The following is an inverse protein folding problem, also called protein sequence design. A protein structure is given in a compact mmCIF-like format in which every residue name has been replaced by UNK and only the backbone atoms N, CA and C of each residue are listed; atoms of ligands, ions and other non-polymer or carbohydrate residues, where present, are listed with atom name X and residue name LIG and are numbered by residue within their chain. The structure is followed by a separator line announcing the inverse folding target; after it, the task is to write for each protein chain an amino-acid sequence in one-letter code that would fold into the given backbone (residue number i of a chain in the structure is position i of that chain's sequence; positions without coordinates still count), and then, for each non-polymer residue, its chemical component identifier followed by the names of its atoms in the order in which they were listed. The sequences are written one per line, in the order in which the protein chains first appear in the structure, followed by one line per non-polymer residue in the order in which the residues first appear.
data_IF_556722214536
#
_entry.id   IF_556722214536
#
_cell.length_a   1.000
_cell.length_b   1.000
_cell.length_c   1.000
_cell.angle_alpha   90.00
_cell.angle_beta   90.00
_cell.angle_gamma   90.00
#
_symmetry.space_group_name_H-M   'P 1'
#
loop_
_entity.id
_entity.type
_entity.pdbx_description
1 polymer ?
#
# COMPACT_ATOMS: atom_id res chain seq x y z
N UNK A 1 36.15 -12.94 29.11
CA UNK A 1 35.85 -10.89 28.92
C UNK A 1 35.13 -10.76 27.61
N UNK A 2 33.78 -10.50 28.08
CA UNK A 2 32.90 -9.87 26.95
C UNK A 2 33.10 -7.74 26.79
N UNK A 3 33.91 -7.71 26.12
CA UNK A 3 34.22 -6.01 26.16
C UNK A 3 32.73 -5.60 25.22
N UNK A 4 31.87 -5.04 25.77
CA UNK A 4 30.75 -4.21 25.69
C UNK A 4 31.04 -2.88 24.50
N UNK A 5 30.51 -3.68 23.21
CA UNK A 5 31.32 -2.59 22.02
C UNK A 5 30.47 -1.53 21.93
N UNK A 6 30.80 -0.73 23.07
CA UNK A 6 30.84 0.97 22.95
C UNK A 6 30.84 1.74 22.50
N UNK A 7 30.55 1.67 21.02
CA UNK A 7 30.93 2.11 20.07
C UNK A 7 30.74 3.55 19.67
N UNK A 8 30.69 4.79 20.33
CA UNK A 8 29.61 6.09 19.49
C UNK A 8 29.65 6.62 18.57
N UNK A 9 28.79 6.51 17.49
CA UNK A 9 29.36 6.90 16.17
C UNK A 9 28.81 8.54 16.07
N UNK A 10 29.90 9.58 15.96
CA UNK A 10 29.93 10.91 15.96
C UNK A 10 29.92 11.14 13.80
N UNK A 11 28.95 11.80 13.25
CA UNK A 11 28.62 12.13 12.31
C UNK A 11 30.09 13.45 11.69
N UNK A 12 30.67 13.36 11.25
CA UNK A 12 31.60 14.29 11.54
C UNK A 12 31.01 15.36 10.24
N UNK A 13 31.98 16.41 9.95
CA UNK A 13 31.54 17.51 9.34
C UNK A 13 31.72 17.37 7.81
N UNK A 14 30.92 17.94 7.16
CA UNK A 14 31.11 17.60 5.70
C UNK A 14 32.33 18.71 5.19
N UNK A 15 32.64 18.07 4.29
CA UNK A 15 34.06 18.54 3.56
C UNK A 15 32.92 20.10 2.66
N UNK A 16 34.30 20.98 2.46
CA UNK A 16 33.84 22.02 1.63
C UNK A 16 33.15 21.69 0.64
N UNK A 17 33.50 21.18 -0.49
CA UNK A 17 33.12 20.43 -1.50
C UNK A 17 32.12 19.60 -1.82
N UNK A 18 31.52 19.18 -0.76
CA UNK A 18 30.15 18.54 -0.37
C UNK A 18 29.31 19.00 -0.18
N UNK A 19 29.27 20.25 0.86
CA UNK A 19 28.57 21.74 0.91
C UNK A 19 28.65 22.54 -0.01
N UNK A 20 29.97 22.97 -0.73
CA UNK A 20 28.66 23.28 -1.96
C UNK A 20 28.09 22.67 -2.64
N UNK A 21 28.08 21.40 -3.58
CA UNK A 21 27.08 20.57 -4.30
C UNK A 21 25.70 20.47 -3.65
N UNK A 22 25.57 20.13 -2.35
CA UNK A 22 24.91 20.42 -1.26
C UNK A 22 23.36 21.40 -1.50
N UNK A 23 24.53 22.77 -1.43
CA UNK A 23 24.05 24.10 -1.60
C UNK A 23 23.57 24.33 -3.21
N UNK A 24 24.00 23.76 -4.47
CA UNK A 24 23.55 23.73 -5.44
C UNK A 24 22.93 23.28 -6.01
N UNK A 25 22.59 22.00 -5.74
CA UNK A 25 21.42 20.49 -5.76
C UNK A 25 20.27 21.16 -4.42
N UNK A 26 20.46 22.26 -3.73
CA UNK A 26 18.90 22.86 -2.97
C UNK A 26 19.07 21.73 -1.93
N UNK A 27 19.79 20.73 -1.62
CA UNK A 27 19.78 19.93 -0.23
C UNK A 27 20.16 20.64 1.15
N UNK A 28 19.09 20.23 1.66
CA UNK A 28 19.21 21.22 3.03
C UNK A 28 18.89 19.96 4.42
N UNK A 29 20.35 19.68 5.04
CA UNK A 29 20.61 18.65 5.92
C UNK A 29 19.52 18.80 7.23
N UNK A 30 18.65 20.12 7.29
CA UNK A 30 17.59 19.41 8.08
C UNK A 30 16.44 18.88 7.18
N UNK A 31 15.89 19.30 6.24
CA UNK A 31 14.65 18.88 5.34
C UNK A 31 14.77 17.87 4.57
N UNK A 32 14.86 16.41 5.06
CA UNK A 32 14.58 15.11 4.32
C UNK A 32 14.01 15.05 2.83
N UNK A 33 13.71 16.49 2.52
CA UNK A 33 12.27 16.55 1.31
C UNK A 33 13.06 15.61 0.15
N UNK A 34 14.27 15.04 -0.02
CA UNK A 34 14.90 14.11 -0.87
C UNK A 34 14.70 12.20 -0.39
N UNK A 35 14.29 12.83 0.42
CA UNK A 35 14.53 10.72 1.19
C UNK A 35 13.43 9.91 1.17
N UNK A 36 12.06 10.66 0.39
CA UNK A 36 10.76 10.41 -0.06
C UNK A 36 11.21 9.69 -1.53
N UNK A 37 11.33 8.88 -2.31
CA UNK A 37 11.02 8.90 -3.74
C UNK A 37 9.97 9.53 -4.32
N UNK A 38 9.78 11.04 -4.60
CA UNK A 38 8.71 11.01 -5.52
C UNK A 38 8.54 10.48 -6.85
N UNK A 39 8.64 9.36 -6.92
CA UNK A 39 8.26 8.83 -7.58
C UNK A 39 6.77 8.62 -7.81
N UNK A 40 6.44 9.76 -9.15
CA UNK A 40 5.17 9.14 -9.03
C UNK A 40 4.35 8.41 -10.00
N UNK A 41 3.06 7.67 -10.19
CA UNK A 41 2.85 6.82 -11.19
C UNK A 41 2.64 6.97 -12.22
N UNK A 42 2.90 8.26 -12.96
CA UNK A 42 3.73 8.97 -14.22
C UNK A 42 5.27 8.82 -13.99
N UNK A 43 5.83 8.48 -13.75
CA UNK A 43 7.01 7.95 -14.14
C UNK A 43 7.56 6.52 -13.94
N UNK A 44 6.64 5.90 -14.41
CA UNK A 44 6.25 4.29 -14.25
C UNK A 44 5.59 4.12 -15.65
N UNK A 45 6.91 3.80 -16.75
CA UNK A 45 6.16 3.69 -18.31
C UNK A 45 5.42 2.33 -18.37
N UNK A 46 4.91 1.62 -18.64
CA UNK A 46 4.09 1.02 -18.86
C UNK A 46 5.08 0.08 -20.05
N UNK A 47 5.23 -1.46 -19.66
CA UNK A 47 6.56 -1.85 -20.38
C UNK A 47 5.49 -2.31 -21.97
N UNK A 48 6.63 -1.50 -22.54
CA UNK A 48 6.24 -1.51 -24.28
C UNK A 48 6.16 -3.03 -24.68
N UNK A 49 5.83 -3.32 -25.60
CA UNK A 49 5.11 -4.64 -26.61
C UNK A 49 6.55 -4.81 -26.90
N UNK A 50 7.26 -4.04 -27.26
CA UNK A 50 9.22 -4.26 -27.35
C UNK A 50 9.94 -4.89 -26.38
N UNK A 51 9.57 -4.95 -25.18
CA UNK A 51 10.12 -5.36 -24.25
C UNK A 51 9.69 -6.81 -23.58
N UNK A 52 8.45 -7.38 -24.66
CA UNK A 52 8.41 -8.83 -24.09
C UNK A 52 9.27 -9.78 -24.84
N UNK A 53 9.11 -10.93 -23.74
CA UNK A 53 10.20 -11.98 -24.26
C UNK A 53 9.95 -12.64 -25.36
N UNK A 54 10.88 -12.58 -26.68
CA UNK A 54 10.76 -13.39 -27.82
C UNK A 54 10.65 -15.24 -27.46
N UNK A 55 9.31 -15.42 -28.09
CA UNK A 55 8.91 -16.99 -28.05
C UNK A 55 9.34 -17.67 -28.65
N UNK A 56 10.48 -18.65 -29.10
CA UNK A 56 11.30 -20.10 -29.94
C UNK A 56 10.65 -21.21 -29.81
N UNK A 57 10.46 -21.67 -30.64
CA UNK A 57 10.25 -23.31 -30.47
C UNK A 57 11.04 -24.30 -30.66
N UNK A 58 11.48 -24.85 -29.68
CA UNK A 58 12.86 -25.90 -29.60
C UNK A 58 12.12 -27.39 -30.18
N UNK A 59 10.77 -27.57 -29.48
CA UNK A 59 10.21 -29.14 -29.56
C UNK A 59 9.46 -29.51 -29.69
N UNK A 60 8.86 -30.25 -30.77
CA UNK A 60 7.39 -30.27 -30.83
C UNK A 60 6.61 -30.64 -29.88
N UNK A 61 5.39 -29.52 -29.78
CA UNK A 61 4.62 -29.45 -28.57
C UNK A 61 4.91 -27.85 -27.70
N UNK A 62 5.91 -27.67 -28.20
CA UNK A 62 6.14 -26.03 -27.58
C UNK A 62 4.70 -25.08 -28.42
N UNK A 63 4.53 -24.19 -28.07
CA UNK A 63 3.74 -22.73 -28.44
C UNK A 63 4.17 -22.08 -29.35
N UNK A 64 3.29 -22.01 -30.44
CA UNK A 64 3.87 -21.04 -31.64
C UNK A 64 3.89 -19.39 -31.00
N UNK A 65 3.99 -18.16 -31.50
CA UNK A 65 4.29 -16.94 -30.85
C UNK A 65 2.69 -16.70 -30.76
N UNK A 66 1.88 -17.02 -32.04
CA UNK A 66 0.50 -16.72 -32.17
C UNK A 66 -0.43 -17.01 -30.97
N UNK A 67 0.05 -18.74 -30.91
CA UNK A 67 -0.91 -19.51 -30.17
C UNK A 67 -0.21 -18.90 -28.65
N UNK A 68 0.99 -18.72 -28.24
CA UNK A 68 0.81 -18.78 -26.52
C UNK A 68 0.33 -17.07 -26.42
N UNK A 69 0.27 -15.86 -27.21
CA UNK A 69 -0.91 -14.90 -27.17
C UNK A 69 -2.09 -15.00 -26.86
N UNK A 70 -2.84 -16.17 -27.66
CA UNK A 70 -4.30 -16.22 -27.27
C UNK A 70 -4.55 -17.41 -26.37
N UNK A 71 -3.55 -17.67 -26.02
CA UNK A 71 -3.85 -19.07 -24.19
C UNK A 71 -3.28 -17.67 -23.20
N UNK A 72 -2.20 -16.79 -22.87
CA UNK A 72 -2.30 -15.53 -22.12
C UNK A 72 -3.76 -15.28 -22.18
N UNK A 73 -4.15 -15.02 -23.25
CA UNK A 73 -5.83 -14.31 -22.96
C UNK A 73 -6.94 -14.92 -22.40
N UNK A 74 -6.81 -16.14 -22.67
CA UNK A 74 -7.62 -16.99 -22.13
C UNK A 74 -7.58 -17.38 -20.96
N UNK A 75 -5.73 -17.54 -20.39
CA UNK A 75 -6.11 -17.64 -19.25
C UNK A 75 -6.13 -16.51 -18.44
N UNK A 76 -6.04 -15.31 -18.37
CA UNK A 76 -6.81 -13.98 -18.19
C UNK A 76 -8.12 -13.85 -18.04
N UNK A 77 -9.11 -13.95 -19.03
CA UNK A 77 -10.25 -14.03 -19.22
C UNK A 77 -10.60 -15.25 -17.91
N UNK A 78 -9.90 -16.62 -17.43
CA UNK A 78 -10.29 -17.39 -16.41
C UNK A 78 -10.10 -16.94 -15.37
N UNK A 79 -9.26 -16.47 -15.25
CA UNK A 79 -8.67 -16.13 -14.27
C UNK A 79 -9.90 -14.85 -13.90
N UNK A 80 -10.57 -13.91 -14.14
CA UNK A 80 -11.42 -13.07 -13.72
C UNK A 80 -12.44 -13.67 -13.84
N UNK A 81 -13.03 -14.84 -13.87
CA UNK A 81 -14.39 -15.58 -14.40
C UNK A 81 -13.94 -16.25 -12.67
N UNK A 82 -12.85 -16.63 -12.55
CA UNK A 82 -12.71 -17.73 -11.22
C UNK A 82 -12.57 -17.06 -10.26
N UNK A 83 -13.95 -17.50 -9.21
CA UNK A 83 -14.24 -16.74 -7.83
C UNK A 83 -12.90 -16.67 -6.99
N UNK A 84 -13.01 -15.17 -6.58
CA UNK A 84 -11.81 -15.09 -5.30
C UNK A 84 -11.41 -16.08 -4.54
N UNK A 85 -10.50 -16.03 -4.26
CA UNK A 85 -10.12 -17.49 -2.71
C UNK A 85 -10.20 -16.72 -1.52
N UNK A 86 -11.57 -17.68 -1.14
CA UNK A 86 -11.97 -16.67 0.87
C UNK A 86 -11.14 -18.10 1.14
N UNK A 87 -9.75 -18.54 1.36
CA UNK A 87 -8.79 -18.40 2.16
C UNK A 87 -8.19 -17.65 2.70
N UNK A 88 -7.98 -15.94 1.95
CA UNK A 88 -7.21 -15.49 2.17
C UNK A 88 -8.28 -14.11 3.24
N UNK A 89 -7.84 -13.05 3.59
CA UNK A 89 -8.26 -12.26 4.42
C UNK A 89 -8.48 -11.13 3.67
N UNK A 90 -9.84 -10.42 3.36
CA UNK A 90 -9.95 -9.35 2.96
C UNK A 90 -9.45 -8.18 3.11
N UNK A 91 -8.55 -7.38 3.06
CA UNK A 91 -7.94 -6.33 3.09
C UNK A 91 -8.66 -5.19 1.96
N UNK A 92 -9.37 -3.79 3.23
CA UNK A 92 -9.69 -3.31 2.31
C UNK A 92 -8.79 -1.91 2.54
N UNK A 93 -8.48 -1.51 1.22
CA UNK A 93 -7.77 0.07 1.18
C UNK A 93 -8.93 1.08 0.82
N UNK A 94 -8.05 2.22 2.04
CA UNK A 94 -9.16 3.33 1.85
C UNK A 94 -8.33 4.29 1.13
N UNK A 95 -9.60 4.79 -0.12
CA UNK A 95 -9.04 5.32 -0.91
C UNK A 95 -8.17 6.88 -0.50
N UNK A 96 -7.23 7.11 -1.04
CA UNK A 96 -6.03 8.35 -0.64
C UNK A 96 -7.40 9.38 -1.50
N UNK A 97 -7.61 10.56 -0.22
CA UNK A 97 -7.96 12.05 -0.67
C UNK A 97 -7.24 12.60 -1.54
N UNK A 98 -7.10 13.49 -2.96
CA UNK A 98 -6.56 14.06 -3.51
C UNK A 98 -6.24 15.34 -2.43
N UNK A 99 -5.13 15.31 -1.80
CA UNK A 99 -4.59 16.69 -1.28
C UNK A 99 -4.85 17.64 -1.87
N UNK A 100 -5.91 18.79 -1.15
CA UNK A 100 -5.80 19.89 -1.62
C UNK A 100 -5.09 20.33 -0.22
N UNK A 101 -4.14 21.20 0.13
CA UNK A 101 -3.62 21.30 1.35
C UNK A 101 -4.28 21.80 2.11
N UNK A 102 -3.70 22.06 3.43
CA UNK A 102 -4.25 22.54 4.41
C UNK A 102 -4.64 21.68 5.68
N UNK A 103 -4.89 21.61 6.94
CA UNK A 103 -4.71 22.10 8.22
C UNK A 103 -4.80 20.91 9.00
N UNK A 104 -4.12 20.57 9.67
CA UNK A 104 -4.00 19.99 11.49
C UNK A 104 -4.96 18.68 11.27
N UNK A 105 -3.59 18.03 12.12
CA UNK A 105 -3.98 17.94 14.06
C UNK A 105 -2.44 16.87 14.11
N UNK A 106 -2.10 17.27 14.58
CA UNK A 106 -0.67 16.99 15.61
C UNK A 106 -1.89 15.67 16.44
N UNK A 107 -1.21 14.27 16.74
CA UNK A 107 -1.52 13.91 17.88
C UNK A 107 -0.18 12.50 17.58
N UNK A 108 0.67 13.37 19.48
CA UNK A 108 1.63 12.69 19.61
C UNK A 108 1.13 11.27 20.21
N UNK A 109 1.92 10.19 20.03
CA UNK A 109 1.07 8.42 20.49
C UNK A 109 2.06 8.30 21.80
N UNK A 110 1.58 9.12 23.19
CA UNK A 110 1.95 8.50 24.08
C UNK A 110 0.43 7.56 24.97
N UNK A 111 1.91 6.95 25.43
CA UNK A 111 0.66 5.47 26.45
C UNK A 111 0.20 6.18 27.59
N UNK A 112 -1.30 5.99 27.28
CA UNK A 112 -2.82 6.27 28.22
C UNK A 112 -3.71 5.11 28.67
N UNK A 113 -2.82 4.19 29.51
CA UNK A 113 -4.13 3.57 30.06
C UNK A 113 -4.59 4.18 30.99
N UNK A 114 -6.16 4.42 31.31
CA UNK A 114 -7.33 4.21 31.99
C UNK A 114 -8.49 4.84 31.77
N UNK A 115 -9.69 3.92 31.87
CA UNK A 115 -10.23 3.95 32.28
C UNK A 115 -11.51 5.20 32.23
N UNK A 116 -12.60 5.28 32.05
CA UNK A 116 -13.90 5.87 31.81
C UNK A 116 -14.78 5.89 31.27
N UNK A 117 -16.08 4.85 31.60
CA UNK A 117 -16.95 4.26 30.69
C UNK A 117 -18.41 5.50 31.04
N UNK A 118 -18.40 5.91 29.63
CA UNK A 118 -19.79 6.53 29.16
C UNK A 118 -20.10 5.48 28.36
N UNK A 119 -21.14 5.02 28.53
CA UNK A 119 -22.22 3.92 27.09
C UNK A 119 -22.64 5.22 26.05
N UNK A 120 -22.47 5.16 25.19
CA UNK A 120 -23.10 6.13 24.42
C UNK A 120 -24.09 4.59 23.92
N UNK A 121 -25.32 4.83 24.16
CA UNK A 121 -26.36 4.12 23.39
C UNK A 121 -26.07 4.31 21.87
N UNK A 122 -25.58 3.25 20.89
CA UNK A 122 -25.75 3.20 19.26
C UNK A 122 -27.11 3.23 19.49
N UNK A 123 -27.83 3.82 18.60
CA UNK A 123 -29.11 3.97 17.78
C UNK A 123 -28.75 2.90 16.42
N UNK A 124 -29.57 1.86 16.59
CA UNK A 124 -29.34 0.70 15.25
C UNK A 124 -29.64 1.72 13.90
N UNK A 125 -28.67 1.73 12.75
CA UNK A 125 -28.41 2.37 11.59
C UNK A 125 -29.52 1.65 10.65
N UNK A 126 -29.71 0.75 10.90
CA UNK A 126 -30.13 -0.18 9.97
C UNK A 126 -32.07 -0.70 10.43
N UNK A 127 -32.99 -0.12 9.71
CA UNK A 127 -34.15 -0.71 9.80
C UNK A 127 -34.52 -1.60 10.31
N UNK A 128 -33.78 -3.21 10.04
CA UNK A 128 -33.68 -4.37 10.01
C UNK A 128 -34.11 -5.10 10.98
N UNK A 129 -33.90 -4.62 12.66
CA UNK A 129 -34.11 -5.23 13.71
C UNK A 129 -35.67 -4.69 14.09
N UNK A 130 -36.35 -4.18 13.63
CA UNK A 130 -37.71 -3.82 13.47
C UNK A 130 -38.87 -4.88 13.85
N UNK A 131 -38.24 -6.56 13.57
CA UNK A 131 -39.01 -7.36 13.24
C UNK A 131 -39.12 -8.70 13.88
N UNK A 132 -39.26 -8.63 15.33
CA UNK A 132 -39.20 -10.05 15.80
C UNK A 132 -40.76 -9.51 16.67
N UNK A 133 -41.84 -10.51 16.24
CA UNK A 133 -42.68 -11.42 17.37
C UNK A 133 -43.48 -11.20 18.43
N UNK A 134 -44.74 -10.77 17.42
CA UNK A 134 -45.63 -10.64 18.10
C UNK A 134 -47.16 -11.07 17.44
N UNK A 135 -47.34 -11.79 17.44
CA UNK A 135 -48.92 -12.64 16.86
C UNK A 135 -49.09 -14.08 16.90
N UNK A 136 -48.72 -14.94 17.83
CA UNK A 136 -49.26 -15.85 18.37
C UNK A 136 -49.64 -15.78 19.97
N UNK A 137 -51.32 -15.69 19.54
CA UNK A 137 -52.49 -15.68 20.57
C UNK A 137 -54.11 -16.52 19.95
N UNK A 138 -53.74 -17.81 20.99
CA UNK A 138 -54.64 -18.66 20.78
C UNK A 138 -56.92 -18.46 20.99
N UNK A 139 -56.94 -18.95 19.67
CA UNK A 139 -58.54 -19.04 20.37
C UNK A 139 -59.11 -20.06 18.81
#
# INVERSE_FOLDING_TARGET
MNRKRNVNYIKPEDPEFLKVLKKQAGYDDKNHKFDELMNNEEDFVEDEDSEQPQVVVLKEGDLTAEEAETERLRIEKLEAETKADLSQRVVFKTKAKPSIESATSKRKREDASKINSKQKKSRPILSFDDDDDDGSDET
#
